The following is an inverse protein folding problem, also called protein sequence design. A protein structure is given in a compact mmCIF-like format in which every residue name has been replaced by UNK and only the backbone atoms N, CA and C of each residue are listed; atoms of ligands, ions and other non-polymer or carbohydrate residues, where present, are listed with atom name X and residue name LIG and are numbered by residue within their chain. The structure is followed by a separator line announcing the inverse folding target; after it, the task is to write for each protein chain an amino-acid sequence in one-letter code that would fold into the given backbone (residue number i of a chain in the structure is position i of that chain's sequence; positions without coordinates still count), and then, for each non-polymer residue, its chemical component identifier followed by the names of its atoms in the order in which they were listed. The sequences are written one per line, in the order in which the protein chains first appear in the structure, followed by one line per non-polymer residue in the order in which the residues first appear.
data_IF_712004124659
#
_entry.id   IF_712004124659
#
_cell.length_a   1.000
_cell.length_b   1.000
_cell.length_c   1.000
_cell.angle_alpha   90.00
_cell.angle_beta   90.00
_cell.angle_gamma   90.00
#
_symmetry.space_group_name_H-M   'P 1'
#
loop_
_entity.id
_entity.type
_entity.pdbx_description
1 polymer ?
#
# COMPACT_ATOMS: atom_id res chain seq x y z
N UNK A 1 -10.28 27.44 -9.81
CA UNK A 1 -10.15 26.43 -10.71
C UNK A 1 -8.29 26.99 -11.22
N UNK A 2 -7.87 26.01 -10.66
CA UNK A 2 -5.78 25.64 -10.52
C UNK A 2 -5.65 24.69 -10.16
N UNK A 3 -6.49 23.51 -10.85
CA UNK A 3 -5.75 21.89 -10.94
C UNK A 3 -4.24 22.21 -11.37
N UNK A 4 -3.31 22.84 -10.29
CA UNK A 4 -2.60 22.00 -10.61
C UNK A 4 -2.43 20.78 -10.84
N UNK A 5 -2.70 20.11 -11.84
CA UNK A 5 -2.81 18.59 -12.35
C UNK A 5 -0.84 18.27 -12.25
N UNK A 6 0.01 18.59 -11.95
CA UNK A 6 1.35 18.28 -11.91
C UNK A 6 0.82 16.74 -11.05
N UNK A 7 1.19 15.79 -11.67
CA UNK A 7 1.55 14.06 -11.73
C UNK A 7 0.86 13.81 -10.21
N UNK A 8 -0.06 13.47 -9.84
CA UNK A 8 0.04 12.33 -8.69
C UNK A 8 0.68 11.50 -8.89
N UNK A 9 1.53 11.11 -7.85
CA UNK A 9 2.82 10.16 -8.26
C UNK A 9 2.02 8.39 -8.16
N UNK A 10 0.33 8.70 -7.41
CA UNK A 10 -0.23 7.48 -7.18
C UNK A 10 -1.30 7.85 -7.96
N UNK A 11 -2.04 7.34 -9.10
CA UNK A 11 -3.82 7.96 -9.60
C UNK A 11 -4.91 7.44 -9.09
N UNK A 12 -4.41 5.88 -8.11
CA UNK A 12 -5.48 5.51 -8.03
C UNK A 12 -4.96 4.61 -6.10
N UNK A 13 -5.93 5.15 -5.71
CA UNK A 13 -6.38 4.47 -4.20
C UNK A 13 -7.35 3.70 -3.62
N UNK A 14 -7.46 2.54 -3.86
CA UNK A 14 -8.55 2.12 -2.87
C UNK A 14 -8.48 0.86 -2.04
N UNK A 15 -9.21 0.20 -1.45
CA UNK A 15 -9.46 -0.86 -0.55
C UNK A 15 -9.39 -2.26 -1.48
N UNK A 16 -8.24 -3.02 -0.94
CA UNK A 16 -7.90 -4.69 -1.58
C UNK A 16 -9.37 -5.34 -2.00
N UNK A 17 -10.14 -5.46 -2.36
CA UNK A 17 -10.84 -6.83 -2.79
C UNK A 17 -10.52 -7.55 -4.18
N UNK A 18 -9.47 -8.54 -3.88
CA UNK A 18 -8.88 -9.32 -5.45
C UNK A 18 -8.67 -8.27 -6.88
N UNK A 19 -8.49 -6.91 -6.45
CA UNK A 19 -8.96 -6.07 -7.99
C UNK A 19 -7.52 -6.44 -8.64
N UNK A 20 -6.62 -6.78 -8.88
CA UNK A 20 -5.56 -7.35 -9.64
C UNK A 20 -6.18 -8.68 -10.00
N UNK A 21 -6.63 -9.49 -9.18
CA UNK A 21 -6.65 -10.83 -9.68
C UNK A 21 -7.78 -11.01 -11.48
N UNK A 22 -8.69 -9.80 -11.31
CA UNK A 22 -9.88 -9.53 -11.98
C UNK A 22 -9.51 -8.52 -12.95
N UNK A 23 -8.49 -8.23 -13.03
CA UNK A 23 -8.21 -6.36 -13.78
C UNK A 23 -8.75 -6.58 -15.23
N UNK A 24 -8.95 -8.37 -16.13
CA UNK A 24 -9.28 -8.08 -17.32
C UNK A 24 -11.24 -7.90 -17.09
N UNK A 25 -11.48 -8.18 -16.01
CA UNK A 25 -12.91 -8.07 -16.15
C UNK A 25 -13.68 -7.08 -15.24
N UNK A 26 -13.02 -6.09 -14.55
CA UNK A 26 -13.36 -4.97 -13.95
C UNK A 26 -13.47 -3.51 -14.61
N UNK A 27 -13.67 -2.85 -13.79
CA UNK A 27 -13.65 -1.05 -14.43
C UNK A 27 -11.92 -0.33 -14.49
N UNK A 28 -11.36 -0.59 -15.51
CA UNK A 28 -10.14 0.28 -15.58
C UNK A 28 -9.78 0.96 -14.65
N UNK A 29 -8.78 1.02 -13.48
CA UNK A 29 -8.44 1.90 -13.23
C UNK A 29 -6.86 2.63 -13.78
N UNK A 30 -6.69 3.58 -13.09
CA UNK A 30 -5.60 4.50 -13.49
C UNK A 30 -4.00 4.05 -12.88
N UNK A 31 -2.97 4.00 -13.74
CA UNK A 31 -1.80 3.40 -13.07
C UNK A 31 -1.03 4.20 -12.69
N UNK A 32 -0.08 4.84 -11.90
CA UNK A 32 -0.50 3.80 -10.42
C UNK A 32 -1.18 3.68 -9.61
N UNK A 33 -1.23 2.64 -9.55
CA UNK A 33 -2.40 2.29 -8.22
C UNK A 33 -2.00 1.43 -7.17
N UNK A 34 -2.58 2.32 -6.06
CA UNK A 34 -1.94 1.21 -4.50
C UNK A 34 -3.57 0.53 -4.14
N UNK A 35 -3.50 -0.45 -3.88
CA UNK A 35 -4.52 -1.32 -2.57
C UNK A 35 -4.14 -1.26 -1.46
N UNK A 36 -5.79 -1.26 -0.47
CA UNK A 36 -4.97 -1.36 1.25
C UNK A 36 -5.88 -2.12 1.44
N UNK A 37 -4.57 -3.48 2.10
CA UNK A 37 -5.07 -4.72 2.77
C UNK A 37 -4.91 -4.94 3.81
N UNK A 38 -6.23 -4.90 4.61
CA UNK A 38 -5.88 -4.77 6.40
C UNK A 38 -5.67 -6.49 6.65
N UNK A 39 -4.61 -7.06 7.23
CA UNK A 39 -4.62 -8.75 8.02
C UNK A 39 -5.78 -8.62 8.91
N UNK A 40 -6.16 -9.87 9.39
CA UNK A 40 -6.86 -9.78 10.76
C UNK A 40 -6.15 -9.49 11.40
N UNK A 41 -6.83 -8.35 12.09
CA UNK A 41 -6.01 -7.99 13.81
C UNK A 41 -6.59 -8.60 14.29
N UNK A 42 -5.42 -9.34 15.35
CA UNK A 42 -5.81 -9.77 16.87
C UNK A 42 -5.84 -8.73 17.93
N UNK A 43 -6.61 -8.87 18.66
CA UNK A 43 -6.78 -7.80 19.59
C UNK A 43 -6.34 -8.48 21.69
N UNK A 44 -5.61 -7.50 21.70
CA UNK A 44 -5.37 -7.98 23.54
C UNK A 44 -6.18 -7.06 24.33
N UNK A 45 -6.63 -6.98 24.88
CA UNK A 45 -7.58 -6.39 25.92
C UNK A 45 -6.67 -5.55 26.97
N UNK A 46 -6.29 -4.44 26.91
CA UNK A 46 -5.42 -3.70 28.45
C UNK A 46 -6.40 -3.92 29.69
N UNK A 47 -7.78 -3.41 28.94
CA UNK A 47 -8.75 -2.89 30.10
C UNK A 47 -9.97 -3.42 29.56
N UNK A 48 -10.60 -4.62 30.08
CA UNK A 48 -11.95 -5.41 29.67
C UNK A 48 -12.85 -4.21 29.01
N UNK A 49 -13.53 -4.10 27.76
CA UNK A 49 -14.45 -3.69 27.47
C UNK A 49 -14.21 -2.10 27.32
N UNK A 50 -12.80 -1.34 27.60
CA UNK A 50 -12.79 -0.25 27.62
C UNK A 50 -11.16 0.09 26.62
N UNK A 51 -10.20 -0.68 26.69
CA UNK A 51 -9.10 -0.50 25.94
C UNK A 51 -8.44 -2.02 25.91
N UNK A 52 -8.03 -1.74 24.34
CA UNK A 52 -7.29 -2.90 23.52
C UNK A 52 -6.08 -2.42 22.80
N UNK A 53 -5.17 -3.30 22.82
CA UNK A 53 -3.87 -2.88 21.39
C UNK A 53 -3.63 -3.68 20.60
N UNK A 54 -2.96 -4.30 19.60
CA UNK A 54 -3.45 -5.00 18.77
C UNK A 54 -1.52 -4.31 18.25
N UNK A 55 -0.98 -5.75 17.54
CA UNK A 55 -0.24 -5.67 16.64
C UNK A 55 -0.67 -6.14 15.10
N UNK A 56 -0.64 -4.91 14.13
CA UNK A 56 -1.55 -5.21 13.16
C UNK A 56 -0.77 -5.01 11.71
N UNK A 57 -1.30 -5.43 10.54
CA UNK A 57 -0.37 -5.70 9.59
C UNK A 57 -1.03 -5.08 8.60
N UNK A 58 -0.65 -4.21 7.88
CA UNK A 58 -1.42 -3.83 6.55
C UNK A 58 -0.42 -4.28 5.25
N UNK A 59 -1.22 -4.45 3.86
CA UNK A 59 -0.49 -4.66 2.77
C UNK A 59 -0.69 -3.81 1.77
N UNK A 60 0.49 -3.43 1.17
CA UNK A 60 -0.17 -1.59 0.31
C UNK A 60 0.13 -3.33 -1.20
N UNK A 61 -0.72 -3.26 -2.22
CA UNK A 61 -0.46 -3.66 -3.10
C UNK A 61 -0.31 -2.37 -4.52
N UNK A 62 0.96 -1.95 -4.79
CA UNK A 62 1.38 -1.15 -5.64
C UNK A 62 1.64 -1.79 -7.45
N UNK A 63 0.63 -0.72 -7.62
CA UNK A 63 0.58 -1.75 -9.51
C UNK A 63 0.98 -0.65 -10.41
N UNK A 64 1.79 -1.03 -10.99
CA UNK A 64 2.69 -0.30 -12.21
C UNK A 64 2.37 -0.56 -13.27
N UNK A 65 2.99 0.05 -14.19
CA UNK A 65 2.93 -0.28 -15.60
C UNK A 65 4.69 -1.41 -15.84
N UNK A 66 4.78 -2.25 -16.37
CA UNK A 66 6.05 -2.90 -16.73
C UNK A 66 6.58 -1.73 -17.69
N UNK A 67 7.63 -1.38 -17.59
CA UNK A 67 8.81 -0.34 -18.64
C UNK A 67 9.39 -1.59 -18.74
N UNK A 68 9.42 -1.78 -19.94
CA UNK A 68 11.24 -3.02 -20.07
C UNK A 68 11.96 -1.84 -20.52
N UNK A 69 13.86 -2.90 -20.09
CA UNK A 69 14.61 -2.04 -19.76
C UNK A 69 15.36 -1.97 -20.43
N UNK A 70 14.84 -1.68 -22.33
CA UNK A 70 15.39 -1.76 -23.58
C UNK A 70 14.81 -0.68 -24.63
N UNK A 71 13.70 0.05 -23.90
CA UNK A 71 13.22 1.04 -25.00
C UNK A 71 14.09 2.24 -25.15
N UNK A 72 14.70 2.98 -23.87
CA UNK A 72 15.38 4.20 -23.65
C UNK A 72 17.12 3.89 -23.33
N UNK A 73 17.14 2.97 -23.12
CA UNK A 73 18.94 2.69 -22.59
C UNK A 73 18.93 3.06 -21.26
N UNK A 74 17.97 3.45 -20.24
CA UNK A 74 18.02 3.53 -19.14
C UNK A 74 17.71 2.12 -18.37
N UNK A 75 18.10 1.52 -17.47
CA UNK A 75 17.59 0.98 -16.33
C UNK A 75 16.26 0.62 -16.23
N UNK A 76 15.32 -0.02 -16.81
CA UNK A 76 13.97 0.14 -16.07
C UNK A 76 13.60 -0.56 -15.09
N UNK A 77 14.65 -1.34 -14.23
CA UNK A 77 14.26 -2.18 -13.27
C UNK A 77 14.76 -0.75 -11.55
N UNK A 78 15.29 0.46 -11.85
CA UNK A 78 15.17 1.28 -11.38
C UNK A 78 13.46 1.82 -10.58
N UNK A 79 12.96 1.75 -11.42
CA UNK A 79 11.63 2.96 -11.35
C UNK A 79 10.83 1.69 -10.79
N UNK A 80 10.74 0.69 -10.93
CA UNK A 80 9.95 -0.22 -10.13
C UNK A 80 9.82 -0.33 -8.29
N UNK A 81 11.37 0.59 -7.67
CA UNK A 81 11.69 0.67 -6.28
C UNK A 81 11.21 2.03 -6.63
N UNK A 82 11.06 3.36 -7.24
CA UNK A 82 10.83 4.45 -6.85
C UNK A 82 9.50 4.72 -6.23
N UNK A 83 8.55 4.18 -6.53
CA UNK A 83 7.65 4.46 -5.58
C UNK A 83 6.92 3.95 -5.06
N UNK A 84 7.71 3.15 -4.51
CA UNK A 84 8.25 2.24 -3.06
C UNK A 84 8.52 3.16 -2.35
N UNK A 85 9.58 3.09 -2.49
CA UNK A 85 10.63 3.79 -1.51
C UNK A 85 10.05 5.04 -1.03
N UNK A 86 9.37 6.12 -2.46
CA UNK A 86 8.63 7.34 -1.61
C UNK A 86 7.33 7.19 -1.22
N UNK A 87 6.96 6.20 -1.25
CA UNK A 87 5.48 5.73 -0.30
C UNK A 87 6.05 5.16 1.58
N UNK A 88 6.86 4.95 1.53
CA UNK A 88 8.03 4.20 2.71
C UNK A 88 8.68 5.04 3.30
N UNK A 89 9.05 6.22 2.60
CA UNK A 89 9.52 7.95 2.97
C UNK A 89 8.15 8.51 4.03
N UNK A 90 7.49 8.10 3.70
CA UNK A 90 5.69 8.60 4.25
C UNK A 90 5.20 7.89 5.25
N UNK A 91 5.21 6.62 5.14
CA UNK A 91 5.03 5.99 6.22
C UNK A 91 5.55 5.33 7.13
N UNK A 92 6.81 5.23 7.04
CA UNK A 92 7.68 5.28 8.13
C UNK A 92 7.41 6.10 9.54
N UNK A 93 7.28 5.19 10.42
CA UNK A 93 7.04 5.83 11.80
C UNK A 93 5.61 6.91 11.73
N UNK A 94 5.28 6.30 10.70
CA UNK A 94 3.96 7.46 10.68
C UNK A 94 2.95 7.05 12.07
N UNK A 95 2.16 8.21 12.74
CA UNK A 95 1.47 8.43 13.91
C UNK A 95 0.19 8.65 13.71
N UNK A 96 -0.98 8.42 14.03
CA UNK A 96 -1.96 8.77 14.42
C UNK A 96 -2.75 8.49 15.63
N UNK A 97 -4.34 8.68 15.68
CA UNK A 97 -5.20 9.33 17.35
C UNK A 97 -5.00 7.51 17.49
N UNK A 98 -5.34 6.50 16.35
CA UNK A 98 -5.60 5.24 16.99
C UNK A 98 -4.44 3.99 16.67
N UNK A 99 -3.94 4.91 15.92
CA UNK A 99 -2.32 3.48 15.56
C UNK A 99 -0.83 4.61 15.38
N UNK A 100 0.24 3.35 15.36
CA UNK A 100 1.60 4.27 15.55
C UNK A 100 2.48 3.30 15.36
N UNK A 101 3.84 4.17 14.94
CA UNK A 101 5.00 2.93 14.41
C UNK A 101 5.08 2.13 13.53
N UNK A 102 4.14 2.74 12.17
CA UNK A 102 4.65 2.07 11.25
C UNK A 102 6.44 1.97 10.86
N UNK A 103 5.80 0.44 10.61
CA UNK A 103 7.50 -0.13 9.98
C UNK A 103 7.29 -1.10 8.89
N UNK A 104 8.18 -1.16 8.01
CA UNK A 104 8.33 -1.82 7.05
C UNK A 104 8.90 -3.12 7.37
N UNK A 105 7.98 -4.06 7.00
CA UNK A 105 8.32 -5.77 7.76
C UNK A 105 8.90 -6.68 6.37
N UNK A 106 8.15 -6.74 5.39
CA UNK A 106 7.96 -7.42 4.09
C UNK A 106 8.15 -7.04 2.64
N UNK A 107 8.52 -7.02 1.49
CA UNK A 107 8.37 -6.61 0.25
C UNK A 107 8.07 -7.63 -0.62
N UNK A 108 7.34 -7.96 -0.96
CA UNK A 108 7.13 -9.26 -2.31
C UNK A 108 7.05 -8.83 -3.43
N UNK A 109 7.35 -9.20 -4.47
CA UNK A 109 6.91 -8.84 -5.83
C UNK A 109 6.09 -10.18 -6.41
N UNK A 110 4.60 -9.64 -7.26
CA UNK A 110 3.94 -10.06 -7.91
C UNK A 110 4.17 -9.97 -9.66
N UNK A 111 4.19 -10.64 -10.55
CA UNK A 111 4.31 -10.31 -11.66
C UNK A 111 3.62 -11.54 -12.32
N UNK A 112 2.41 -11.77 -12.19
CA UNK A 112 1.26 -12.73 -13.00
C UNK A 112 0.52 -12.45 -14.00
N UNK A 113 0.85 -11.12 -14.39
CA UNK A 113 0.48 -10.64 -15.60
C UNK A 113 1.15 -9.62 -16.53
N UNK A 114 1.39 -9.78 -17.56
CA UNK A 114 2.37 -9.57 -18.95
C UNK A 114 2.54 -7.77 -18.88
N UNK A 115 1.80 -7.20 -18.47
CA UNK A 115 2.34 -5.77 -18.85
C UNK A 115 1.88 -5.04 -17.10
N UNK A 116 1.93 -5.53 -16.85
CA UNK A 116 1.85 -4.90 -14.80
C UNK A 116 3.22 -5.40 -14.06
N UNK A 117 3.65 -4.76 -12.96
CA UNK A 117 4.06 -5.33 -12.26
C UNK A 117 3.43 -4.95 -10.27
N UNK A 118 3.04 -5.90 -9.83
CA UNK A 118 2.87 -5.48 -8.07
C UNK A 118 4.03 -5.74 -7.44
N UNK A 119 3.94 -4.62 -6.76
CA UNK A 119 4.99 -4.60 -5.36
C UNK A 119 3.88 -4.77 -4.34
N UNK A 120 4.31 -5.53 -3.36
CA UNK A 120 3.17 -5.84 -2.26
C UNK A 120 4.01 -5.63 -0.90
N UNK A 121 4.21 -4.36 -0.18
CA UNK A 121 5.09 -3.86 0.56
C UNK A 121 4.07 -4.46 2.06
N UNK A 122 4.50 -4.62 2.92
CA UNK A 122 3.94 -4.95 4.49
C UNK A 122 4.42 -4.48 5.50
N UNK A 123 3.65 -3.46 5.72
CA UNK A 123 3.29 -2.78 7.20
C UNK A 123 3.26 -3.51 8.85
N UNK A 124 4.02 -3.63 9.57
CA UNK A 124 3.25 -3.65 10.85
C UNK A 124 3.13 -2.14 11.36
N UNK A 125 2.46 -1.92 12.26
CA UNK A 125 1.55 -1.19 13.09
C UNK A 125 1.13 -1.16 14.42
N UNK A 126 1.26 -0.80 15.21
CA UNK A 126 0.83 -0.82 16.81
C UNK A 126 -0.73 -0.04 16.60
N UNK A 127 -1.66 -0.91 16.75
CA UNK A 127 -3.22 -0.46 16.81
C UNK A 127 -3.89 -0.24 18.03
N UNK A 128 -4.96 0.42 18.34
CA UNK A 128 -5.86 1.12 19.78
C UNK A 128 -7.18 1.11 19.13
N UNK A 129 -8.08 0.87 20.86
CA UNK A 129 -9.26 1.01 20.45
C UNK A 129 -9.55 1.23 21.72
N UNK A 130 -10.10 2.18 22.18
CA UNK A 130 -10.68 3.25 22.77
C UNK A 130 -12.16 3.05 22.63
N UNK A 131 -12.97 3.05 23.73
CA UNK A 131 -14.29 2.84 24.11
C UNK A 131 -14.70 4.65 24.47
N UNK A 132 -15.29 5.31 23.73
CA UNK A 132 -15.84 6.61 24.38
C UNK A 132 -16.59 6.83 25.32
N UNK A 133 -15.74 7.45 26.52
CA UNK A 133 -16.60 7.83 27.74
C UNK A 133 -17.74 8.92 27.31
#
# INVERSE_FOLDING_TARGET
MDDDVRFRAIKHIDLWNRNVEFIEQEAAWERPAVFIEFEPIHWTSIVPGIEYRAEARVRLHIVTDWAPAVADGSDGSGRFFELPDKIHDVLAGLNGANFKDFTLEESHTNHDHEDIVESIEVYNFIAFKHTAQ
#
